data_IF_334129298781
#
_entry.id   IF_334129298781
#
_cell.length_a   1.000
_cell.length_b   1.000
_cell.length_c   1.000
_cell.angle_alpha   90.00
_cell.angle_beta   90.00
_cell.angle_gamma   90.00
#
_symmetry.space_group_name_H-M   'P 1'
#
loop_
_entity.id
_entity.type
_entity.pdbx_description
1 polymer ?
#
# COMPACT_ATOMS: atom_id res chain seq x y z
N UNK A 1 42.13 2.43 22.54
CA UNK A 1 40.96 3.39 21.50
C UNK A 1 40.91 5.14 21.33
N UNK A 2 40.94 5.64 21.45
CA UNK A 2 41.32 7.13 21.43
C UNK A 2 40.10 7.11 20.43
N UNK A 3 39.02 8.00 21.36
CA UNK A 3 37.47 8.17 20.38
C UNK A 3 37.98 9.62 19.72
N UNK A 4 37.60 9.55 18.27
CA UNK A 4 37.83 10.72 17.75
C UNK A 4 36.54 11.57 18.05
N UNK A 5 36.94 12.40 18.89
CA UNK A 5 36.05 14.10 19.02
C UNK A 5 35.65 14.55 17.75
N UNK A 6 34.12 14.41 18.29
CA UNK A 6 32.96 14.61 16.71
C UNK A 6 33.52 15.91 16.77
N UNK A 7 34.07 17.27 16.02
CA UNK A 7 33.98 18.60 15.44
C UNK A 7 32.73 18.74 14.93
N UNK A 8 31.51 18.95 15.70
CA UNK A 8 30.13 19.38 15.14
C UNK A 8 30.67 20.66 15.16
N UNK A 9 29.86 21.23 13.56
CA UNK A 9 29.60 22.38 13.43
C UNK A 9 28.69 22.61 12.61
N UNK A 10 28.00 24.00 13.57
CA UNK A 10 26.64 24.78 12.62
C UNK A 10 26.74 25.03 11.46
N UNK A 11 26.28 24.16 10.44
CA UNK A 11 26.37 24.61 9.00
C UNK A 11 25.33 26.13 8.74
N UNK A 12 23.87 25.49 9.04
CA UNK A 12 23.23 26.93 8.76
C UNK A 12 22.18 26.63 10.07
N UNK A 13 21.49 28.13 10.13
CA UNK A 13 20.50 28.27 11.37
C UNK A 13 19.09 28.30 10.77
N UNK A 14 18.10 27.44 11.64
CA UNK A 14 16.64 27.18 11.94
C UNK A 14 16.15 28.74 12.07
N UNK A 15 15.08 28.72 11.31
CA UNK A 15 14.73 30.07 12.00
C UNK A 15 13.12 29.69 12.16
N UNK A 16 12.43 30.05 12.62
CA UNK A 16 11.04 29.91 13.35
C UNK A 16 10.30 31.19 13.27
N UNK A 17 8.66 31.22 12.41
CA UNK A 17 7.92 32.20 12.35
C UNK A 17 6.20 31.97 12.39
N UNK A 18 5.77 32.85 12.98
CA UNK A 18 3.89 32.68 12.28
C UNK A 18 3.44 33.47 11.28
N UNK A 19 4.64 34.74 10.87
CA UNK A 19 4.16 35.30 10.29
C UNK A 19 4.59 34.73 8.47
N UNK A 20 3.24 34.29 7.85
CA UNK A 20 3.54 33.77 6.49
C UNK A 20 3.61 34.13 5.21
N UNK A 21 3.00 35.72 5.89
CA UNK A 21 2.93 36.67 4.97
C UNK A 21 4.59 37.49 4.42
N UNK A 22 5.81 37.19 4.70
CA UNK A 22 7.06 37.13 4.63
C UNK A 22 7.24 36.27 3.50
N UNK A 23 6.58 34.99 3.29
CA UNK A 23 6.87 33.75 2.05
C UNK A 23 6.69 33.84 0.87
N UNK A 24 6.96 34.19 -0.33
CA UNK A 24 6.98 34.53 -1.47
C UNK A 24 6.95 32.89 -2.26
N UNK A 25 6.30 33.07 -3.30
CA UNK A 25 6.21 32.11 -4.09
C UNK A 25 7.30 32.56 -5.33
N UNK A 26 8.67 31.36 -5.20
CA UNK A 26 9.52 31.53 -6.60
C UNK A 26 8.69 31.35 -8.24
N UNK A 27 9.23 32.28 -8.75
CA UNK A 27 8.58 32.41 -10.43
C UNK A 27 8.90 30.87 -11.01
N UNK A 28 8.48 30.06 -11.72
CA UNK A 28 8.83 28.83 -12.23
C UNK A 28 8.46 27.63 -11.80
N UNK A 29 8.03 27.64 -10.39
CA UNK A 29 7.90 26.86 -9.39
C UNK A 29 6.53 26.76 -9.34
N UNK A 30 6.44 24.90 -9.26
CA UNK A 30 4.94 24.45 -9.62
C UNK A 30 3.89 24.53 -8.76
N UNK A 31 2.66 24.54 -9.44
CA UNK A 31 1.48 24.27 -8.45
C UNK A 31 1.03 23.31 -7.47
N UNK A 32 0.58 23.63 -6.38
CA UNK A 32 0.65 22.02 -5.58
C UNK A 32 -0.95 21.73 -5.26
N UNK A 33 -1.07 20.72 -5.80
CA UNK A 33 -2.66 20.04 -5.77
C UNK A 33 -3.29 20.25 -4.63
N UNK A 34 -4.53 20.47 -4.43
CA UNK A 34 -5.01 20.47 -2.76
C UNK A 34 -5.05 18.92 -2.43
N UNK A 35 -5.24 18.13 -3.14
CA UNK A 35 -4.98 16.70 -2.84
C UNK A 35 -4.11 16.72 -1.82
N UNK A 36 -2.79 16.88 -2.07
CA UNK A 36 -1.37 16.82 -1.47
C UNK A 36 -1.43 17.58 -0.33
N UNK A 37 -1.54 19.45 -0.55
CA UNK A 37 -1.93 19.68 0.74
C UNK A 37 -2.70 18.80 2.07
N UNK A 38 -4.05 18.54 1.43
CA UNK A 38 -4.75 18.10 2.28
C UNK A 38 -3.95 16.56 3.34
N UNK A 39 -3.39 15.86 2.47
CA UNK A 39 -2.55 15.16 2.84
C UNK A 39 -1.28 15.11 3.96
N UNK A 40 -0.80 16.18 3.92
CA UNK A 40 0.55 16.56 4.59
C UNK A 40 -0.29 16.99 5.83
N UNK A 41 -1.79 17.88 5.43
CA UNK A 41 -2.34 18.34 7.04
C UNK A 41 -2.81 17.05 8.22
N UNK A 42 -3.13 15.91 7.17
CA UNK A 42 -3.84 14.81 7.79
C UNK A 42 -2.63 14.27 8.85
N UNK A 43 -1.80 13.92 7.90
CA UNK A 43 -0.43 13.10 8.34
C UNK A 43 0.06 14.59 9.61
N UNK A 44 0.77 15.67 9.55
CA UNK A 44 0.65 16.61 10.49
C UNK A 44 -0.78 16.35 11.78
N UNK A 45 -1.81 15.73 11.97
CA UNK A 45 -2.29 15.77 12.35
C UNK A 45 -2.62 14.72 13.38
N UNK A 46 -2.11 13.37 12.82
CA UNK A 46 -1.68 12.00 12.91
C UNK A 46 -0.79 11.53 13.50
N UNK A 47 0.59 12.10 13.60
CA UNK A 47 1.86 12.09 14.11
C UNK A 47 2.60 13.45 14.25
N UNK A 48 1.54 14.32 14.59
CA UNK A 48 2.37 15.44 15.08
C UNK A 48 3.67 15.93 13.75
N UNK A 49 3.88 17.63 14.05
CA UNK A 49 4.81 17.85 13.42
C UNK A 49 6.39 17.83 13.51
N UNK A 50 6.83 16.51 12.56
CA UNK A 50 8.48 16.30 12.56
C UNK A 50 8.79 17.47 11.67
N UNK A 51 9.99 17.95 12.51
CA UNK A 51 10.68 19.28 12.49
C UNK A 51 11.61 18.95 10.81
N UNK A 52 10.72 20.07 9.74
CA UNK A 52 11.30 19.94 8.26
C UNK A 52 11.37 21.12 7.95
N UNK A 53 12.35 21.75 8.33
CA UNK A 53 12.08 23.30 7.82
C UNK A 53 12.15 23.49 6.30
N UNK A 54 11.55 24.28 5.87
CA UNK A 54 11.15 24.73 4.15
C UNK A 54 12.41 25.58 3.55
N UNK A 55 13.13 25.59 2.57
CA UNK A 55 13.92 26.02 2.04
C UNK A 55 14.00 27.23 1.11
N UNK A 56 13.77 28.75 1.80
CA UNK A 56 13.73 29.54 0.85
C UNK A 56 15.45 30.48 0.35
N UNK A 57 15.27 31.50 -0.13
CA UNK A 57 16.31 32.13 -0.77
C UNK A 57 16.25 33.59 0.35
N UNK A 58 17.16 34.43 -0.23
CA UNK A 58 17.43 35.64 0.57
C UNK A 58 16.54 36.93 0.31
N UNK A 59 15.73 36.44 -0.72
CA UNK A 59 14.17 37.09 -0.83
C UNK A 59 13.05 36.61 -0.52
N UNK A 60 13.02 35.91 0.36
CA UNK A 60 11.93 34.79 0.74
C UNK A 60 11.55 33.96 -0.15
N UNK A 61 11.90 33.91 -1.11
CA UNK A 61 10.95 33.27 -2.47
C UNK A 61 10.94 31.81 -1.50
N UNK A 62 9.84 30.72 -1.71
CA UNK A 62 10.10 28.94 -1.46
C UNK A 62 10.91 28.18 -2.52
N UNK A 63 12.07 28.07 -2.06
CA UNK A 63 12.51 26.67 -2.97
C UNK A 63 12.30 25.60 -2.73
N UNK A 64 11.94 25.27 -1.77
CA UNK A 64 11.29 23.87 -1.23
C UNK A 64 10.13 23.99 -0.05
N UNK A 65 9.14 23.11 0.19
CA UNK A 65 8.83 23.19 1.06
C UNK A 65 7.12 23.79 0.72
N UNK A 66 6.89 24.34 -0.30
CA UNK A 66 5.17 25.22 -0.39
C UNK A 66 4.39 24.42 -0.19
N UNK A 67 4.09 23.18 -0.31
CA UNK A 67 3.33 22.55 0.55
C UNK A 67 3.07 22.29 1.73
N UNK A 68 4.56 22.08 2.72
CA UNK A 68 4.48 22.21 4.20
C UNK A 68 3.75 23.94 4.61
N UNK A 69 4.62 24.60 3.78
CA UNK A 69 3.69 26.00 4.39
C UNK A 69 2.26 26.36 4.49
N UNK A 70 1.91 26.11 2.84
CA UNK A 70 0.49 25.93 3.50
C UNK A 70 -0.31 25.08 4.43
N UNK A 71 0.14 23.55 4.76
CA UNK A 71 -0.09 22.96 5.44
C UNK A 71 -0.15 23.68 6.59
N UNK A 72 0.93 24.37 7.00
CA UNK A 72 1.47 24.86 8.55
C UNK A 72 0.30 25.83 8.71
N UNK A 73 0.51 26.48 7.42
CA UNK A 73 -0.42 27.99 7.55
C UNK A 73 -2.02 27.71 7.86
N UNK A 74 -2.47 26.03 7.37
CA UNK A 74 -3.75 25.93 7.54
C UNK A 74 -3.82 25.34 9.27
N UNK A 75 -3.02 24.98 10.03
CA UNK A 75 -2.96 24.62 11.10
C UNK A 75 -2.88 25.46 12.21
N UNK A 76 -2.08 26.89 11.54
CA UNK A 76 -2.08 27.90 12.36
C UNK A 76 -0.74 27.82 13.06
N UNK A 77 -0.15 26.44 12.80
CA UNK A 77 1.39 26.47 13.46
C UNK A 77 2.60 27.11 13.20
N UNK A 78 3.56 27.46 13.54
CA UNK A 78 5.08 28.26 12.97
C UNK A 78 5.78 27.09 12.13
N UNK A 79 6.09 28.09 11.20
CA UNK A 79 6.94 27.56 10.23
C UNK A 79 8.66 27.51 10.47
N UNK A 80 9.32 26.63 10.37
CA UNK A 80 10.65 26.49 10.16
C UNK A 80 11.27 26.72 9.33
N UNK A 81 12.21 27.01 8.85
CA UNK A 81 12.76 27.78 7.48
C UNK A 81 14.33 27.90 7.72
N UNK A 82 14.92 27.67 6.44
CA UNK A 82 16.26 27.87 6.15
C UNK A 82 16.70 28.53 5.26
N UNK A 83 17.74 29.64 4.98
CA UNK A 83 17.39 30.44 4.16
C UNK A 83 19.12 29.83 3.52
N UNK A 84 18.66 29.74 1.98
CA UNK A 84 19.71 29.11 0.91
C UNK A 84 20.15 30.21 -0.01
N UNK A 85 21.09 31.13 0.48
CA UNK A 85 21.33 32.68 -0.13
C UNK A 85 21.89 31.94 -1.91
N UNK A 86 21.22 33.02 -2.70
CA UNK A 86 21.97 32.62 -4.35
C UNK A 86 21.13 31.43 -4.80
N UNK A 87 20.16 30.73 -4.34
CA UNK A 87 19.32 29.56 -4.89
C UNK A 87 17.94 30.20 -5.45
N UNK A 88 17.57 29.30 -6.75
CA UNK A 88 16.67 30.05 -7.49
C UNK A 88 15.41 28.98 -8.20
N UNK A 89 15.32 28.95 -9.35
CA UNK A 89 14.26 28.23 -10.12
C UNK A 89 14.95 27.15 -10.87
N UNK A 90 16.91 27.19 -10.72
CA UNK A 90 17.32 26.11 -11.29
C UNK A 90 17.53 25.05 -10.08
N UNK A 91 18.05 25.33 -8.59
CA UNK A 91 17.70 24.52 -7.28
C UNK A 91 16.86 23.86 -7.27
N UNK A 92 15.24 24.27 -7.32
CA UNK A 92 14.19 23.76 -7.11
C UNK A 92 14.03 23.71 -8.16
N UNK A 93 14.35 22.84 -9.44
CA UNK A 93 14.30 21.99 -10.08
C UNK A 93 14.77 20.67 -10.05
N UNK A 94 16.09 21.25 -10.02
CA UNK A 94 17.14 19.97 -9.77
C UNK A 94 16.48 19.21 -8.35
N UNK A 95 16.38 19.84 -6.92
CA UNK A 95 15.94 19.43 -6.00
C UNK A 95 14.63 18.69 -6.11
N UNK A 96 13.56 18.63 -7.08
CA UNK A 96 12.70 17.71 -6.95
C UNK A 96 12.91 16.45 -8.26
N UNK A 97 13.25 16.79 -9.24
CA UNK A 97 13.89 15.67 -9.94
C UNK A 97 14.55 14.19 -9.49
N UNK A 98 15.09 14.48 -8.70
CA UNK A 98 15.46 13.68 -7.98
C UNK A 98 14.78 12.56 -6.57
N UNK A 99 13.24 13.14 -6.10
CA UNK A 99 12.70 12.62 -5.30
C UNK A 99 12.02 11.43 -6.01
N UNK A 100 12.37 10.16 -4.81
CA UNK A 100 11.80 8.81 -5.21
C UNK A 100 10.83 8.51 -4.23
N UNK A 101 9.78 8.80 -4.62
CA UNK A 101 8.52 8.19 -3.66
C UNK A 101 8.99 6.83 -3.23
N UNK A 102 8.31 6.28 -2.25
CA UNK A 102 8.47 5.02 -1.45
C UNK A 102 7.30 3.83 -2.12
N UNK A 103 7.60 3.27 -2.89
CA UNK A 103 6.80 2.00 -3.49
C UNK A 103 6.15 1.25 -2.19
N UNK A 104 5.29 0.40 -2.44
CA UNK A 104 4.83 -0.78 -1.36
C UNK A 104 5.92 -1.97 -0.99
N UNK A 105 6.47 -2.40 -1.60
CA UNK A 105 8.27 -2.98 -1.53
C UNK A 105 8.56 -2.25 -0.05
N UNK A 106 8.97 -1.21 -0.23
CA UNK A 106 9.57 -0.11 0.43
C UNK A 106 9.26 0.00 1.63
N UNK A 107 7.33 0.26 2.00
CA UNK A 107 6.92 0.24 3.35
C UNK A 107 7.14 -1.00 3.79
N UNK A 108 6.80 -1.84 2.80
CA UNK A 108 7.09 -3.83 3.40
C UNK A 108 8.45 -4.16 4.09
N UNK A 109 9.40 -3.67 3.48
CA UNK A 109 10.82 -3.75 4.78
C UNK A 109 10.88 -2.67 5.35
N UNK A 110 10.63 -1.83 5.32
CA UNK A 110 10.37 -1.09 6.71
C UNK A 110 10.18 -1.73 7.98
N UNK A 111 8.79 -1.58 7.65
CA UNK A 111 7.97 -2.58 8.76
C UNK A 111 8.79 -3.63 8.92
N UNK A 112 9.13 -4.71 8.53
CA UNK A 112 9.77 -5.60 8.53
C UNK A 112 11.05 -5.72 9.35
N UNK A 113 11.58 -4.59 9.32
CA UNK A 113 13.44 -4.30 9.39
C UNK A 113 12.60 -4.25 11.24
N UNK A 114 11.54 -3.49 11.25
CA UNK A 114 11.30 -2.74 12.64
C UNK A 114 10.66 -3.70 13.28
N UNK A 115 10.75 -5.11 13.00
CA UNK A 115 10.19 -6.35 14.14
C UNK A 115 8.77 -6.41 13.85
N UNK A 116 7.85 -6.03 12.66
CA UNK A 116 6.65 -6.63 12.72
C UNK A 116 6.41 -7.81 12.22
N UNK A 117 5.60 -8.74 12.42
CA UNK A 117 5.70 -10.45 12.10
C UNK A 117 4.75 -10.18 10.89
N UNK A 118 4.00 -9.66 10.93
CA UNK A 118 3.26 -10.12 9.78
C UNK A 118 3.91 -9.21 8.23
N UNK A 119 4.20 -8.45 8.42
CA UNK A 119 4.94 -7.74 7.57
C UNK A 119 6.60 -8.85 6.91
N UNK A 120 7.08 -9.39 7.99
CA UNK A 120 8.36 -10.10 7.69
C UNK A 120 7.61 -11.47 7.28
N UNK A 121 6.45 -12.18 7.72
CA UNK A 121 5.66 -13.26 6.76
C UNK A 121 5.36 -12.66 5.13
N UNK A 122 4.80 -11.22 5.25
CA UNK A 122 4.67 -11.24 3.86
C UNK A 122 5.94 -11.07 3.04
N UNK A 123 6.82 -10.26 3.61
CA UNK A 123 8.73 -10.22 2.92
C UNK A 123 8.80 -11.73 2.39
N UNK A 124 9.10 -12.57 3.52
CA UNK A 124 9.10 -14.03 3.20
C UNK A 124 8.14 -14.45 1.83
N UNK A 125 7.07 -14.52 2.25
CA UNK A 125 6.53 -14.66 0.76
C UNK A 125 6.80 -14.24 -0.57
N UNK A 126 6.64 -12.75 -0.66
CA UNK A 126 6.90 -11.83 -1.80
C UNK A 126 8.95 -12.46 -1.77
N UNK A 127 9.72 -12.81 -1.33
CA UNK A 127 11.22 -13.29 -1.93
C UNK A 127 11.23 -14.49 -2.93
N UNK A 128 9.83 -15.50 -1.99
CA UNK A 128 9.45 -16.67 -2.67
C UNK A 128 9.05 -17.23 -4.19
N UNK A 129 8.18 -16.29 -4.08
CA UNK A 129 6.55 -16.68 -4.68
C UNK A 129 5.94 -15.44 -5.40
N UNK A 130 5.85 -15.73 -6.85
CA UNK A 130 4.85 -15.16 -7.53
C UNK A 130 5.83 -13.50 -7.69
N UNK A 131 6.65 -14.17 -7.79
CA UNK A 131 8.05 -12.78 -8.64
C UNK A 131 7.44 -11.48 -7.66
N UNK A 132 7.17 -11.53 -6.28
CA UNK A 132 7.08 -10.77 -5.56
C UNK A 132 5.45 -9.86 -5.86
N UNK A 133 4.47 -10.83 -6.72
CA UNK A 133 3.27 -10.12 -6.90
C UNK A 133 2.16 -9.76 -5.50
N UNK A 134 2.25 -8.60 -5.09
CA UNK A 134 1.33 -8.17 -3.91
C UNK A 134 -0.51 -8.76 -4.53
N UNK A 135 -0.92 -8.88 -5.12
CA UNK A 135 -2.09 -9.30 -5.72
C UNK A 135 -2.14 -10.74 -5.76
N UNK A 136 -1.76 -11.67 -6.43
CA UNK A 136 -1.47 -12.72 -6.26
C UNK A 136 -1.41 -13.39 -4.65
N UNK A 137 -0.48 -12.77 -3.73
CA UNK A 137 0.08 -13.19 -2.75
C UNK A 137 -0.94 -12.92 -1.72
N UNK A 138 -1.97 -11.77 -1.63
CA UNK A 138 -3.07 -11.14 -1.46
C UNK A 138 -4.30 -11.95 -1.42
N UNK A 139 -4.34 -12.69 -2.74
CA UNK A 139 -5.40 -13.64 -3.08
C UNK A 139 -4.81 -14.94 -2.04
N UNK A 140 -4.10 -15.67 -2.29
CA UNK A 140 -3.50 -16.77 -1.73
C UNK A 140 -3.96 -16.44 -0.02
N UNK A 141 -3.52 -15.46 0.50
CA UNK A 141 -3.45 -15.27 1.99
C UNK A 141 -4.77 -14.87 2.47
N UNK A 142 -5.70 -14.20 1.60
CA UNK A 142 -6.62 -13.22 2.39
C UNK A 142 -7.96 -13.32 1.11
N UNK A 143 -8.12 -14.18 0.14
CA UNK A 143 -8.92 -14.75 -0.89
C UNK A 143 -9.07 -13.50 -1.57
N UNK A 144 -8.98 -12.57 -1.61
CA UNK A 144 -9.16 -10.91 -2.40
C UNK A 144 -8.40 -10.93 -3.60
N UNK A 145 -8.82 -10.02 -4.42
CA UNK A 145 -8.54 -10.49 -5.80
C UNK A 145 -7.96 -8.85 -5.54
N UNK A 146 -7.61 -8.18 -4.87
CA UNK A 146 -6.16 -7.04 -4.68
C UNK A 146 -5.86 -7.09 -3.58
N UNK A 147 -5.11 -6.25 -3.30
CA UNK A 147 -3.46 -6.03 -2.51
C UNK A 147 -4.21 -5.20 -1.31
N UNK A 148 -3.83 -5.15 -0.14
CA UNK A 148 -4.41 -4.48 0.63
C UNK A 148 -3.72 -3.01 1.23
N UNK A 149 -3.30 -2.50 -0.30
CA UNK A 149 -2.20 -1.53 -0.06
C UNK A 149 -2.18 -0.09 0.98
N UNK A 150 -3.11 0.21 0.97
CA UNK A 150 -3.88 0.96 2.31
C UNK A 150 -3.02 0.75 3.63
N UNK A 151 -3.57 -0.38 3.58
CA UNK A 151 -3.21 -1.20 5.09
C UNK A 151 -1.67 -1.55 5.58
N UNK A 152 -1.03 -1.89 3.93
CA UNK A 152 0.18 -1.93 4.28
C UNK A 152 1.24 -0.59 4.35
N UNK A 153 0.55 0.53 3.95
CA UNK A 153 1.36 1.58 3.63
C UNK A 153 1.18 2.26 5.39
N UNK A 154 -0.28 1.87 6.27
CA UNK A 154 -0.64 2.54 7.49
C UNK A 154 0.51 1.96 8.56
N UNK A 155 0.81 0.21 8.06
CA UNK A 155 1.43 -0.06 9.04
C UNK A 155 0.91 -1.09 9.85
N UNK A 156 -0.79 -1.63 9.61
CA UNK A 156 -1.79 -1.63 10.04
C UNK A 156 -2.09 -3.01 8.83
N UNK A 157 -1.02 -3.86 8.34
CA UNK A 157 -1.47 -4.81 8.03
C UNK A 157 -1.55 -6.27 9.36
N UNK A 158 -2.40 -6.79 8.65
CA UNK A 158 -2.61 -8.42 9.85
C UNK A 158 -2.18 -9.36 8.79
N UNK A 159 -1.42 -10.30 9.64
CA UNK A 159 -1.41 -11.60 8.42
C UNK A 159 -0.62 -12.86 9.52
N UNK A 160 -1.59 -12.90 9.80
CA UNK A 160 -1.21 -14.67 11.23
C UNK A 160 -0.47 -15.09 10.51
N UNK A 161 -0.19 -16.61 11.10
CA UNK A 161 0.69 -17.48 10.92
C UNK A 161 -0.38 -18.44 10.72
N UNK A 162 -1.64 -18.57 11.10
CA UNK A 162 -2.01 -19.10 10.20
C UNK A 162 -2.64 -18.75 9.21
N UNK A 163 -2.67 -17.80 8.88
CA UNK A 163 -2.92 -17.37 6.96
C UNK A 163 -1.79 -17.43 6.17
N UNK A 164 -0.60 -17.27 7.13
CA UNK A 164 0.81 -17.66 6.08
C UNK A 164 1.00 -18.77 5.46
N UNK A 165 0.59 -19.85 6.44
CA UNK A 165 0.79 -21.39 6.30
C UNK A 165 -0.26 -21.81 5.66
N UNK A 166 -1.44 -21.70 5.74
CA UNK A 166 -2.71 -21.96 4.47
C UNK A 166 -2.59 -21.33 3.35
N UNK A 167 -1.60 -20.30 2.94
CA UNK A 167 -0.76 -19.34 2.02
C UNK A 167 -0.23 -20.13 1.48
N UNK A 168 1.17 -20.88 2.17
CA UNK A 168 1.60 -21.84 0.93
C UNK A 168 1.58 -22.97 0.40
N UNK A 169 0.86 -23.69 0.52
CA UNK A 169 0.05 -25.15 -0.36
C UNK A 169 -0.21 -24.36 -1.45
N UNK A 170 -1.41 -23.02 -1.75
CA UNK A 170 -1.35 -22.30 -3.30
C UNK A 170 -0.23 -21.79 -3.93
N UNK A 171 0.33 -21.17 -3.24
CA UNK A 171 1.74 -20.73 -3.68
C UNK A 171 2.38 -21.54 -4.18
N UNK A 172 2.68 -22.56 -3.37
CA UNK A 172 3.60 -23.58 -4.32
C UNK A 172 2.52 -24.29 -5.19
N UNK A 173 1.55 -24.59 -5.67
CA UNK A 173 0.92 -25.22 -6.49
C UNK A 173 0.85 -24.03 -7.61
N UNK A 174 0.93 -22.77 -7.55
CA UNK A 174 1.29 -21.68 -8.93
C UNK A 174 2.76 -21.72 -8.89
N UNK A 175 3.51 -21.72 -8.28
CA UNK A 175 5.19 -21.51 -8.71
C UNK A 175 5.75 -22.21 -10.16
N UNK A 176 5.26 -23.60 -10.36
CA UNK A 176 5.21 -23.92 -11.80
C UNK A 176 5.15 -23.45 -12.78
N UNK A 177 3.46 -23.15 -12.46
CA UNK A 177 3.17 -22.37 -13.85
C UNK A 177 3.09 -21.01 -13.70
N UNK A 178 4.08 -20.26 -13.44
CA UNK A 178 4.67 -18.89 -13.33
C UNK A 178 6.61 -19.07 -13.80
N UNK A 179 6.87 -20.30 -13.25
CA UNK A 179 8.56 -20.53 -13.54
C UNK A 179 8.95 -20.47 -15.56
N UNK A 180 8.15 -20.89 -16.11
CA UNK A 180 8.44 -20.79 -17.56
C UNK A 180 8.06 -19.59 -18.31
N UNK A 181 7.52 -18.31 -17.32
CA UNK A 181 7.29 -17.02 -17.86
C UNK A 181 8.52 -15.83 -17.40
N UNK A 182 9.35 -16.27 -18.46
CA UNK A 182 10.63 -15.17 -18.74
C UNK A 182 10.46 -13.52 -18.73
N UNK A 183 9.79 -13.31 -17.16
CA UNK A 183 9.23 -11.86 -17.25
C UNK A 183 9.22 -11.50 -15.90
N UNK A 184 10.32 -10.43 -16.26
CA UNK A 184 9.92 -9.36 -14.58
C UNK A 184 9.10 -8.79 -13.91
N UNK A 185 7.67 -8.75 -14.75
CA UNK A 185 6.63 -8.56 -14.41
C UNK A 185 5.42 -9.67 -14.87
N UNK A 186 4.41 -10.05 -13.98
CA UNK A 186 3.38 -10.81 -14.28
C UNK A 186 2.10 -9.77 -14.91
N UNK A 187 2.23 -10.00 -16.68
CA UNK A 187 1.15 -9.60 -17.16
C UNK A 187 -0.27 -9.50 -16.27
N UNK A 188 -1.03 -8.19 -15.95
CA UNK A 188 -2.40 -8.19 -15.13
C UNK A 188 -3.18 -9.44 -15.71
N UNK A 189 -4.26 -9.70 -17.08
CA UNK A 189 -4.13 -11.24 -17.74
C UNK A 189 -3.80 -12.53 -16.72
N UNK A 190 -2.36 -12.78 -16.59
CA UNK A 190 -1.66 -13.51 -15.78
C UNK A 190 -2.09 -13.59 -14.40
N UNK A 191 -1.75 -12.46 -14.01
CA UNK A 191 -2.54 -12.28 -12.52
C UNK A 191 -4.38 -12.43 -12.21
N UNK A 192 -5.03 -12.19 -12.71
CA UNK A 192 -5.83 -12.68 -12.86
C UNK A 192 -6.45 -13.93 -13.01
N UNK A 193 -5.54 -15.13 -14.01
CA UNK A 193 -5.88 -16.58 -13.94
C UNK A 193 -4.81 -16.91 -13.21
N UNK A 194 -3.61 -16.56 -12.12
CA UNK A 194 -3.07 -17.25 -11.24
C UNK A 194 -4.24 -17.10 -9.57
N UNK A 195 -4.74 -15.93 -9.66
CA UNK A 195 -5.96 -15.50 -8.64
C UNK A 195 -7.11 -16.75 -8.68
N UNK A 196 -7.54 -17.13 -10.11
CA UNK A 196 -8.45 -17.84 -10.28
C UNK A 196 -7.93 -19.15 -9.90
N UNK A 197 -6.61 -19.81 -10.53
CA UNK A 197 -6.24 -21.15 -9.87
C UNK A 197 -6.15 -20.98 -8.48
N UNK A 198 -5.99 -20.38 -7.71
CA UNK A 198 -5.88 -20.08 -6.24
C UNK A 198 -7.35 -20.63 -5.78
N UNK A 199 -8.45 -20.06 -6.34
CA UNK A 199 -9.53 -20.23 -5.83
C UNK A 199 -9.90 -21.55 -6.55
N UNK A 200 -9.76 -21.99 -7.19
CA UNK A 200 -9.83 -23.83 -7.88
C UNK A 200 -9.74 -24.53 -6.67
N UNK A 201 -8.08 -24.15 -6.32
CA UNK A 201 -7.21 -24.74 -5.64
C UNK A 201 -7.54 -25.27 -4.18
N UNK A 202 -8.62 -24.70 -3.42
CA UNK A 202 -9.07 -25.05 -2.23
C UNK A 202 -10.78 -25.52 -2.17
N UNK A 203 -11.19 -26.42 -3.46
CA UNK A 203 -12.30 -26.95 -3.76
C UNK A 203 -11.84 -28.36 -3.57
N UNK A 204 -12.68 -29.20 -2.62
CA UNK A 204 -12.27 -30.49 -2.45
C UNK A 204 -12.36 -31.26 -3.89
N UNK A 205 -13.73 -30.94 -4.69
CA UNK A 205 -14.11 -31.51 -5.76
C UNK A 205 -12.88 -31.29 -6.85
N UNK A 206 -11.80 -30.50 -6.55
CA UNK A 206 -11.12 -30.44 -7.95
C UNK A 206 -10.18 -31.11 -7.67
N UNK A 207 -9.98 -32.23 -8.73
CA UNK A 207 -8.34 -32.92 -8.78
C UNK A 207 -7.21 -31.69 -9.43
N UNK A 208 -6.54 -31.59 -8.34
CA UNK A 208 -5.10 -30.72 -8.28
C UNK A 208 -4.32 -30.81 -9.55
N UNK A 209 -4.26 -32.05 -9.70
CA UNK A 209 -3.24 -32.42 -11.10
C UNK A 209 -3.72 -32.44 -12.13
N UNK A 210 -4.77 -32.33 -12.57
CA UNK A 210 -5.87 -32.09 -13.62
C UNK A 210 -6.13 -30.58 -13.67
N UNK A 211 -6.25 -29.83 -12.59
CA UNK A 211 -5.99 -28.38 -12.58
C UNK A 211 -4.70 -27.87 -13.40
N UNK A 212 -3.62 -28.02 -12.89
CA UNK A 212 -2.39 -27.86 -12.78
C UNK A 212 -2.06 -28.13 -14.41
N UNK A 213 -2.47 -29.20 -15.36
CA UNK A 213 -2.12 -29.79 -16.17
C UNK A 213 -2.72 -28.76 -17.16
N UNK A 214 -4.28 -29.04 -16.94
CA UNK A 214 -5.10 -27.76 -17.88
C UNK A 214 -5.31 -26.47 -17.73
N UNK A 215 -4.69 -26.07 -16.64
CA UNK A 215 -4.30 -24.00 -16.88
C UNK A 215 -2.73 -23.84 -17.42
N UNK A 216 -1.98 -25.18 -17.66
CA UNK A 216 -0.43 -25.42 -18.28
C UNK A 216 -0.49 -25.17 -19.93
N UNK A 217 -1.60 -26.35 -20.49
CA UNK A 217 -2.02 -26.01 -21.78
C UNK A 217 -2.99 -25.04 -21.77
N UNK A 218 -3.76 -24.23 -21.12
CA UNK A 218 -4.25 -22.31 -21.69
C UNK A 218 -3.73 -22.11 -21.70
N UNK A 219 -2.38 -21.99 -20.66
CA UNK A 219 -1.61 -20.40 -20.97
C UNK A 219 -0.52 -20.97 -22.17
N UNK A 220 0.06 -21.81 -22.40
CA UNK A 220 0.77 -22.17 -23.88
C UNK A 220 0.04 -22.18 -25.01
N UNK A 221 -1.22 -22.62 -25.38
CA UNK A 221 -2.55 -22.55 -26.13
C UNK A 221 -3.00 -21.14 -26.59
N UNK A 222 -3.39 -20.22 -25.36
CA UNK A 222 -3.82 -19.22 -25.39
C UNK A 222 -3.28 -18.15 -25.61
N UNK A 223 -3.62 -17.27 -26.80
CA UNK A 223 -4.12 -15.60 -27.22
C UNK A 223 -3.57 -14.82 -26.32
N UNK A 224 -3.11 -13.85 -25.84
CA UNK A 224 -2.68 -12.80 -24.48
C UNK A 224 -3.99 -12.26 -24.57
N UNK A 225 -4.86 -11.71 -25.42
CA UNK A 225 -6.14 -11.43 -25.63
C UNK A 225 -7.31 -12.09 -25.49
N UNK A 226 -7.12 -13.60 -25.23
CA UNK A 226 -8.07 -14.32 -24.40
C UNK A 226 -8.37 -14.52 -23.24
N UNK A 227 -7.36 -13.93 -22.29
CA UNK A 227 -7.01 -14.36 -20.85
C UNK A 227 -7.64 -12.90 -20.18
N UNK A 228 -8.44 -11.71 -21.14
CA UNK A 228 -8.77 -10.83 -21.15
C UNK A 228 -10.04 -10.25 -19.94
N UNK A 229 -11.12 -11.80 -20.93
CA UNK A 229 -12.06 -12.15 -21.01
C UNK A 229 -13.04 -12.78 -19.86
N UNK A 230 -13.28 -13.65 -19.69
CA UNK A 230 -14.02 -14.32 -18.23
C UNK A 230 -12.63 -16.02 -17.94
N UNK A 231 -11.81 -15.00 -16.84
CA UNK A 231 -10.82 -16.21 -16.54
C UNK A 231 -11.79 -17.32 -15.61
N UNK A 232 -12.51 -17.28 -15.18
CA UNK A 232 -13.13 -18.40 -14.51
C UNK A 232 -13.64 -19.26 -15.21
N UNK A 233 -14.56 -19.08 -16.62
CA UNK A 233 -15.14 -19.60 -17.24
C UNK A 233 -14.27 -20.18 -18.19
N UNK A 234 -12.99 -19.55 -18.96
CA UNK A 234 -11.93 -20.15 -19.10
C UNK A 234 -11.03 -21.20 -18.76
N UNK A 235 -11.04 -21.11 -17.19
CA UNK A 235 -10.15 -22.35 -16.50
C UNK A 235 -11.32 -23.39 -16.07
N UNK A 236 -12.63 -23.08 -16.01
CA UNK A 236 -13.87 -24.26 -15.74
C UNK A 236 -13.59 -25.07 -17.22
N UNK A 237 -13.97 -24.23 -18.17
CA UNK A 237 -13.83 -24.92 -19.70
C UNK A 237 -12.75 -25.76 -19.95
N UNK A 238 -12.00 -25.29 -19.78
CA UNK A 238 -10.27 -25.99 -19.55
C UNK A 238 -10.09 -27.58 -18.82
N UNK A 239 -10.56 -27.19 -17.83
CA UNK A 239 -10.60 -28.27 -16.68
C UNK A 239 -11.99 -29.07 -16.66
N UNK A 240 -13.25 -28.98 -17.40
CA UNK A 240 -14.06 -29.72 -17.98
C UNK A 240 -13.97 -30.10 -19.52
N UNK A 241 -12.53 -29.82 -20.03
CA UNK A 241 -12.80 -30.44 -21.77
C UNK A 241 -12.31 -31.93 -21.50
N UNK A 242 -12.94 -32.49 -22.18
CA UNK A 242 -12.78 -33.93 -22.43
C UNK A 242 -13.50 -35.08 -21.21
N UNK A 243 -13.96 -34.21 -20.36
CA UNK A 243 -15.01 -34.61 -19.26
C UNK A 243 -16.78 -35.30 -19.83
N UNK A 244 -16.98 -36.35 -18.98
CA UNK A 244 -18.23 -36.79 -19.53
C UNK A 244 -19.84 -35.42 -19.06
N UNK A 245 -20.50 -35.31 -19.29
CA UNK A 245 -21.47 -34.08 -19.08
C UNK A 245 -21.63 -34.49 -17.61
N UNK A 246 -22.33 -35.80 -17.05
CA UNK A 246 -22.32 -35.84 -15.66
C UNK A 246 -21.22 -35.60 -14.05
N UNK A 247 -19.81 -36.09 -14.63
CA UNK A 247 -18.69 -35.42 -14.29
C UNK A 247 -18.55 -34.50 -14.14
N UNK A 248 -18.75 -32.77 -15.00
CA UNK A 248 -18.41 -31.72 -15.06
C UNK A 248 -18.49 -30.73 -13.35
N UNK A 249 -17.61 -30.07 -13.39
CA UNK A 249 -17.84 -29.23 -11.98
C UNK A 249 -18.08 -28.24 -12.68
N UNK A 250 -18.72 -27.41 -12.22
CA UNK A 250 -19.57 -25.65 -12.35
C UNK A 250 -19.10 -25.01 -11.06
N UNK A 251 -17.23 -25.15 -10.94
CA UNK A 251 -16.72 -24.56 -9.86
C UNK A 251 -16.87 -22.72 -9.81
N UNK A 252 -16.62 -22.16 -11.11
CA UNK A 252 -16.66 -20.70 -11.33
C UNK A 252 -18.14 -20.16 -10.26
N UNK A 253 -19.33 -20.75 -10.56
CA UNK A 253 -20.47 -19.96 -9.58
C UNK A 253 -20.32 -20.39 -8.24
N UNK A 254 -19.49 -21.77 -7.36
CA UNK A 254 -19.49 -21.58 -6.39
C UNK A 254 -18.50 -20.28 -5.74
N UNK A 255 -17.49 -20.17 -6.55
CA UNK A 255 -15.68 -19.04 -6.58
C UNK A 255 -16.48 -17.81 -6.43
N UNK A 256 -17.32 -17.55 -6.88
CA UNK A 256 -18.47 -16.28 -7.26
C UNK A 256 -19.07 -16.15 -6.48
N UNK A 257 -20.39 -17.06 -5.57
CA UNK A 257 -21.02 -16.42 -4.48
C UNK A 257 -19.82 -16.95 -3.04
N UNK A 258 -18.47 -17.80 -2.85
CA UNK A 258 -17.92 -17.19 -1.99
C UNK A 258 -17.10 -15.60 -1.78
N UNK A 259 -17.12 -15.41 -2.73
CA UNK A 259 -16.47 -14.15 -3.14
C UNK A 259 -17.42 -13.28 -2.82
N UNK A 260 -18.96 -12.84 -3.07
CA UNK A 260 -19.76 -12.37 -3.03
C UNK A 260 -20.10 -12.48 -0.97
N UNK A 261 -19.63 -13.08 -0.44
CA UNK A 261 -20.06 -13.84 0.65
C UNK A 261 -18.88 -12.94 1.55
N UNK A 262 -18.01 -13.26 1.31
CA UNK A 262 -16.59 -12.90 1.86
C UNK A 262 -16.54 -11.45 2.01
N UNK A 263 -17.10 -10.38 0.53
CA UNK A 263 -16.99 -9.24 0.69
C UNK A 263 -17.98 -8.53 1.24
N UNK A 264 -19.30 -9.20 1.36
CA UNK A 264 -20.43 -8.62 2.20
C UNK A 264 -20.10 -8.56 4.06
N UNK A 265 -19.27 -10.03 4.54
CA UNK A 265 -18.42 -9.99 5.65
C UNK A 265 -17.70 -9.14 5.99
N UNK A 266 -16.37 -8.57 5.03
CA UNK A 266 -16.07 -7.67 4.70
C UNK A 266 -16.45 -6.09 5.14
N UNK A 267 -17.47 -5.78 4.42
CA UNK A 267 -18.28 -4.88 4.67
C UNK A 267 -18.74 -4.29 5.79
N UNK A 268 -19.75 -5.62 6.53
CA UNK A 268 -19.97 -5.93 8.00
C UNK A 268 -18.97 -5.10 8.66
N UNK A 269 -17.67 -5.88 8.48
CA UNK A 269 -16.42 -5.81 9.68
C UNK A 269 -16.07 -4.21 9.43
N UNK A 270 -15.90 -3.66 8.39
CA UNK A 270 -15.72 -2.35 7.99
C UNK A 270 -16.74 -1.16 8.69
N UNK A 271 -17.90 -1.46 8.77
CA UNK A 271 -18.91 -0.68 9.01
C UNK A 271 -18.69 -0.73 10.67
N UNK A 272 -18.56 -1.91 11.36
CA UNK A 272 -18.28 -2.27 12.83
C UNK A 272 -17.26 -1.23 13.06
N UNK A 273 -16.30 -1.25 12.21
CA UNK A 273 -15.43 -0.48 12.48
C UNK A 273 -15.17 0.80 12.53
N UNK A 274 -15.95 1.39 11.73
CA UNK A 274 -16.25 2.75 11.70
C UNK A 274 -17.40 3.47 12.47
N UNK A 275 -18.26 2.00 13.09
CA UNK A 275 -19.38 2.75 14.17
C UNK A 275 -18.55 2.99 15.61
N UNK A 276 -17.80 2.07 15.41
CA UNK A 276 -17.00 2.15 16.89
C UNK A 276 -15.83 3.20 16.61
N UNK A 277 -15.60 3.87 16.08
CA UNK A 277 -14.74 4.56 15.64
C UNK A 277 -15.65 6.21 16.02
N UNK A 278 -17.08 6.39 15.61
CA UNK A 278 -17.50 7.29 16.07
C UNK A 278 -18.15 7.37 17.44
N UNK A 279 -18.15 5.86 17.85
CA UNK A 279 -18.66 6.20 19.51
C UNK A 279 -17.26 6.45 20.36
N UNK A 280 -16.04 6.01 19.72
CA UNK A 280 -15.07 6.72 20.65
C UNK A 280 -14.48 8.02 20.43
N UNK A 281 -14.89 8.79 19.56
CA UNK A 281 -15.23 10.27 19.09
C UNK A 281 -15.73 10.77 19.70
N UNK A 282 -17.41 10.60 20.35
CA UNK A 282 -17.88 11.24 20.95
C UNK A 282 -18.03 10.95 22.95
N UNK A 283 -17.67 9.78 22.75
CA UNK A 283 -17.03 9.54 24.29
C UNK A 283 -15.51 10.93 25.04
N UNK A 284 -15.01 11.31 23.51
CA UNK A 284 -13.57 12.22 24.16
C UNK A 284 -14.35 13.43 24.61
N UNK A 285 -15.55 13.85 23.81
CA UNK A 285 -16.65 15.20 23.77
C UNK A 285 -17.15 15.58 25.29
N UNK A 286 -16.94 14.81 26.26
CA UNK A 286 -17.60 14.31 27.31
C UNK A 286 -16.35 15.11 28.24
N UNK A 287 -16.14 15.95 28.79
CA UNK A 287 -15.40 17.03 29.58
C UNK A 287 -16.38 16.54 31.04
N UNK A 288 -15.35 16.15 32.32
CA UNK A 288 -16.03 16.42 33.45
C UNK A 288 -15.70 17.56 34.05
N UNK A 289 -17.59 17.65 34.62
CA UNK A 289 -17.59 19.09 34.98
C UNK A 289 -16.82 19.11 36.24
N UNK A 290 -16.07 20.44 36.31
CA UNK A 290 -15.21 20.79 37.60
C UNK A 290 -16.50 20.86 38.70
N UNK A 291 -16.59 20.09 39.54
CA UNK A 291 -17.03 20.49 40.98
C UNK A 291 -16.14 21.54 41.54
N UNK A 292 -16.50 22.84 41.55
CA UNK A 292 -16.20 23.69 42.03
C UNK A 292 -16.67 23.15 43.56
N UNK A 293 -16.24 22.60 44.78
CA UNK A 293 -16.85 23.27 46.21
C UNK A 293 -15.91 24.22 46.34
N UNK A 294 -16.68 25.22 47.27
CA UNK A 294 -16.52 26.07 47.90
C UNK A 294 -16.15 25.44 49.20
N UNK A 295 -14.76 25.47 49.76
CA UNK A 295 -15.07 26.23 51.79
C UNK A 295 -13.36 26.44 51.68
#
# INVERSE_FOLDING_TARGET
MFGKEREDSVAYNVYTTRDYSIFKRLVGNRDIPESRISKIVDSIQKIGWIHNPIVVNENMEVIDGQGRLTALQRLKMPVEYIIAPGAGTKECVYMNMNMVNWKLPDFIKSYAEQGNENYQRLLKLMSKYANGNLDIISTAVYRVSKSKHRDIKEGILQLTEEQYEKAIPRLEFIKPLLENIDEKKIPGSLVTLMQTVIYYFDYPEVDKKRLAYSVEKYIYNATPWVLNTDCEREVENAYNYNIKLEDKISIAHLVKEERMRRQLELNKANQARAFERTQKGVQGFITPEKNSEEE
#
